data_IF_058547700342
#
_entry.id   IF_058547700342
#
_cell.length_a   1.000
_cell.length_b   1.000
_cell.length_c   1.000
_cell.angle_alpha   90.00
_cell.angle_beta   90.00
_cell.angle_gamma   90.00
#
_symmetry.space_group_name_H-M   'P 1'
#
loop_
_entity.id
_entity.type
_entity.pdbx_description
1 polymer ?
#
# COMPACT_ATOMS: atom_id res chain seq x y z
N UNK A 1 15.33 15.23 -2.86
CA UNK A 1 14.89 13.93 -2.84
C UNK A 1 13.99 13.80 -2.09
N UNK A 2 13.16 13.14 -2.27
CA UNK A 2 12.06 12.35 -1.19
C UNK A 2 12.47 11.84 0.33
N UNK A 3 12.27 12.73 1.59
CA UNK A 3 12.05 11.64 2.90
C UNK A 3 11.98 10.41 3.27
N UNK A 4 10.66 10.28 2.69
CA UNK A 4 9.95 9.20 3.14
C UNK A 4 9.53 8.40 1.36
N UNK A 5 10.07 7.40 1.57
CA UNK A 5 9.13 6.13 0.91
C UNK A 5 8.25 4.99 1.04
N UNK A 6 7.20 5.29 0.93
CA UNK A 6 6.14 3.64 1.75
C UNK A 6 6.10 3.13 0.40
N UNK A 7 6.19 1.63 0.63
CA UNK A 7 6.11 0.75 -0.67
C UNK A 7 5.73 -0.71 -0.08
N UNK A 8 4.72 -0.48 -1.31
CA UNK A 8 4.19 -2.51 -1.04
C UNK A 8 4.51 -2.89 -2.51
N UNK A 9 5.09 -2.30 -3.29
CA UNK A 9 5.38 -3.19 -4.60
C UNK A 9 6.54 -3.96 -4.77
N UNK A 10 7.57 -3.70 -4.31
CA UNK A 10 8.72 -3.97 -3.77
C UNK A 10 9.83 -4.20 -5.85
N UNK A 11 10.47 -5.00 -6.01
CA UNK A 11 11.17 -4.89 -7.11
C UNK A 11 11.28 -4.30 -8.34
N UNK A 12 9.49 -3.87 -8.98
CA UNK A 12 9.32 -3.24 -9.84
C UNK A 12 9.56 -2.10 -9.69
N UNK A 13 9.70 -1.42 -8.84
CA UNK A 13 9.86 0.16 -8.48
C UNK A 13 11.11 0.48 -7.83
N UNK A 14 11.60 -0.38 -7.36
CA UNK A 14 12.98 -0.52 -5.92
C UNK A 14 13.79 0.44 -6.90
N UNK A 15 14.42 0.25 -7.92
CA UNK A 15 15.69 1.14 -8.96
C UNK A 15 14.94 3.07 -8.51
N UNK A 16 14.08 3.49 -8.91
CA UNK A 16 13.45 4.68 -8.86
C UNK A 16 13.26 5.45 -7.46
N UNK A 17 13.11 4.22 -6.79
CA UNK A 17 12.63 4.78 -5.56
C UNK A 17 13.76 5.13 -4.35
N UNK A 18 14.87 4.18 -4.88
CA UNK A 18 16.06 4.39 -4.16
C UNK A 18 16.86 6.13 -4.82
N UNK A 19 16.33 5.98 -5.94
CA UNK A 19 17.00 7.26 -6.45
C UNK A 19 16.66 8.43 -6.15
N UNK A 20 15.53 8.43 -5.42
CA UNK A 20 14.57 9.42 -5.50
C UNK A 20 14.91 10.17 -3.74
N UNK A 21 15.33 8.61 -3.00
CA UNK A 21 15.72 9.39 -1.74
C UNK A 21 16.51 10.48 -1.49
N UNK A 22 16.36 11.25 -0.49
CA UNK A 22 17.09 12.29 -0.22
C UNK A 22 18.07 11.86 0.72
N UNK A 23 19.48 12.40 1.07
CA UNK A 23 20.47 11.68 1.96
C UNK A 23 19.71 12.53 3.70
N UNK A 24 20.10 10.78 4.10
CA UNK A 24 18.79 11.01 5.36
C UNK A 24 17.85 9.78 5.04
N UNK A 25 17.24 9.81 4.05
CA UNK A 25 15.74 9.56 3.29
C UNK A 25 15.90 7.86 4.16
N UNK A 26 14.28 7.57 4.26
CA UNK A 26 13.82 6.66 4.60
C UNK A 26 12.95 5.69 3.30
N UNK A 27 13.49 4.07 3.73
CA UNK A 27 12.50 3.47 2.20
C UNK A 27 11.64 2.54 3.58
N UNK A 28 10.71 2.08 3.29
CA UNK A 28 9.56 1.63 4.22
C UNK A 28 9.28 0.55 3.12
N UNK A 29 9.48 -0.90 3.43
CA UNK A 29 8.58 -1.75 2.79
C UNK A 29 7.99 -2.82 3.79
N UNK A 30 6.23 -3.06 3.01
CA UNK A 30 5.81 -3.93 3.92
C UNK A 30 4.57 -4.37 2.76
N UNK A 31 4.95 -4.85 1.81
CA UNK A 31 5.26 -6.18 0.51
C UNK A 31 6.01 -5.68 -0.78
N UNK A 32 5.59 -6.99 -1.46
CA UNK A 32 6.46 -7.31 -2.65
C UNK A 32 5.61 -7.83 -3.66
N UNK A 33 4.43 -7.46 -4.11
CA UNK A 33 3.60 -7.55 -5.18
C UNK A 33 4.52 -7.15 -6.73
N UNK A 34 5.28 -7.07 -6.92
CA UNK A 34 6.04 -6.60 -8.28
C UNK A 34 6.97 -7.33 -8.27
N UNK A 35 7.89 -8.39 -6.97
CA UNK A 35 8.93 -8.64 -7.00
C UNK A 35 9.70 -8.87 -5.69
N UNK A 36 9.87 -9.89 -4.80
CA UNK A 36 10.91 -10.10 -3.44
C UNK A 36 11.96 -9.56 -3.40
N UNK A 37 12.37 -9.63 -4.69
CA UNK A 37 14.06 -9.57 -4.75
C UNK A 37 14.92 -8.47 -5.42
N UNK A 38 15.29 -7.75 -4.44
CA UNK A 38 16.10 -6.32 -5.00
C UNK A 38 17.61 -6.01 -5.14
N UNK A 39 18.10 -5.35 -5.93
CA UNK A 39 19.38 -5.50 -6.04
C UNK A 39 19.78 -4.40 -5.18
N UNK A 40 20.99 -4.08 -4.19
CA UNK A 40 21.78 -2.85 -3.77
C UNK A 40 22.63 -2.89 -4.31
N UNK A 41 23.44 -1.38 -4.80
CA UNK A 41 24.41 -0.67 -4.49
C UNK A 41 24.91 -0.19 -2.90
N UNK A 42 25.54 -0.43 -2.50
CA UNK A 42 25.99 -0.27 -1.26
C UNK A 42 26.30 0.97 -0.56
N UNK A 43 27.12 1.43 -2.46
CA UNK A 43 27.58 2.73 -2.35
C UNK A 43 26.91 3.86 -2.24
N UNK A 44 25.87 3.94 -2.89
CA UNK A 44 24.41 4.86 -2.86
C UNK A 44 23.83 5.30 -1.20
N UNK A 45 24.29 3.49 -0.72
CA UNK A 45 23.27 3.73 0.40
C UNK A 45 24.34 4.36 1.75
N UNK A 46 25.03 3.87 1.53
CA UNK A 46 25.90 4.38 2.65
C UNK A 46 26.63 6.33 2.33
N UNK A 47 26.71 6.33 1.39
CA UNK A 47 26.67 8.03 1.17
C UNK A 47 25.49 8.70 1.31
N UNK A 48 24.56 8.32 0.90
CA UNK A 48 23.00 9.11 1.17
C UNK A 48 22.46 9.15 3.10
N UNK A 49 23.49 8.05 3.32
CA UNK A 49 23.12 7.54 5.12
C UNK A 49 21.19 7.48 4.94
N UNK A 50 20.96 6.39 3.56
CA UNK A 50 19.73 5.75 3.47
C UNK A 50 18.93 4.90 4.68
N UNK A 51 17.79 5.20 5.55
CA UNK A 51 17.49 3.94 6.30
C UNK A 51 16.25 2.75 5.66
N UNK A 52 16.89 1.51 5.57
CA UNK A 52 15.73 0.69 4.78
C UNK A 52 15.25 -0.33 6.45
N UNK A 53 14.00 -0.49 5.96
CA UNK A 53 12.55 -0.65 6.87
C UNK A 53 11.76 -1.52 6.41
N UNK A 54 11.51 -3.17 7.14
CA UNK A 54 10.92 -3.57 6.94
C UNK A 54 9.41 -3.23 8.04
N UNK A 55 8.04 -3.07 7.34
CA UNK A 55 7.08 -3.38 8.19
C UNK A 55 6.26 -4.21 7.66
N UNK A 56 5.27 -5.32 9.12
CA UNK A 56 4.69 -6.16 8.17
C UNK A 56 3.26 -6.27 9.63
N UNK A 57 2.39 -6.78 9.06
CA UNK A 57 1.14 -6.80 9.68
C UNK A 57 0.57 -5.66 10.96
N UNK A 58 -0.44 -5.42 11.89
CA UNK A 58 -0.47 -4.63 12.76
C UNK A 58 -0.72 -5.55 14.36
N UNK A 59 -0.32 -4.91 15.42
CA UNK A 59 -1.00 -5.63 16.23
C UNK A 59 -2.36 -5.21 16.32
N UNK A 60 -3.36 -5.28 17.47
CA UNK A 60 -4.83 -5.24 17.88
C UNK A 60 -4.79 -3.64 18.40
N UNK A 61 -3.64 -3.41 19.04
CA UNK A 61 -3.31 -2.44 19.77
C UNK A 61 -3.75 -1.39 18.41
N UNK A 62 -2.68 -1.58 17.47
CA UNK A 62 -2.50 -0.54 16.63
C UNK A 62 -3.81 -0.77 14.91
N UNK A 63 -4.65 -1.75 15.05
CA UNK A 63 -5.69 -2.09 14.86
C UNK A 63 -7.13 -0.90 15.16
N UNK A 64 -6.98 -0.99 16.48
CA UNK A 64 -7.64 -0.19 17.73
C UNK A 64 -7.88 1.15 17.34
N UNK A 65 -6.45 2.06 17.17
CA UNK A 65 -6.06 2.91 16.94
C UNK A 65 -6.54 3.73 15.45
N UNK A 66 -6.26 2.72 14.42
CA UNK A 66 -6.51 2.80 13.14
C UNK A 66 -8.08 3.05 12.98
N UNK A 67 -8.85 2.38 13.62
CA UNK A 67 -10.40 2.52 13.41
C UNK A 67 -11.30 3.09 14.30
N UNK A 68 -10.30 3.77 15.43
CA UNK A 68 -11.09 5.01 16.23
C UNK A 68 -10.60 6.15 15.10
N UNK A 69 -9.60 6.54 14.24
CA UNK A 69 -9.51 7.24 13.28
C UNK A 69 -10.35 7.00 12.07
N UNK A 70 -10.30 5.79 11.44
CA UNK A 70 -11.95 5.90 10.46
C UNK A 70 -13.30 6.15 11.47
N UNK A 71 -13.91 5.47 12.70
CA UNK A 71 -14.85 5.98 13.08
C UNK A 71 -15.09 7.76 13.10
N UNK A 72 -14.23 8.02 13.49
CA UNK A 72 -13.96 9.53 13.94
C UNK A 72 -14.02 10.26 12.82
N UNK A 73 -14.05 9.71 10.85
CA UNK A 73 -14.17 10.83 9.96
C UNK A 73 -12.83 11.40 9.74
N UNK A 74 -11.74 10.97 10.46
CA UNK A 74 -10.44 11.23 10.31
C UNK A 74 -9.62 10.72 9.15
N UNK A 75 -9.81 9.77 8.66
CA UNK A 75 -9.27 8.82 8.13
C UNK A 75 -10.28 8.16 7.42
N UNK A 76 -10.72 8.55 6.00
CA UNK A 76 -11.68 7.83 4.95
C UNK A 76 -11.06 7.39 3.75
N UNK A 77 -11.45 5.95 3.71
CA UNK A 77 -10.99 5.13 2.43
C UNK A 77 -12.02 5.84 1.30
N UNK A 78 -11.21 6.02 0.16
CA UNK A 78 -12.15 6.10 -1.51
C UNK A 78 -12.55 5.08 -1.48
N UNK A 79 -13.99 4.92 -2.10
CA UNK A 79 -14.52 4.01 -2.34
C UNK A 79 -15.05 4.27 -4.42
N UNK A 80 -14.19 3.11 -4.70
CA UNK A 80 -14.01 3.57 -6.36
C UNK A 80 -15.70 2.93 -6.58
N UNK A 81 -16.10 1.77 -6.08
CA UNK A 81 -17.57 1.30 -6.38
C UNK A 81 -18.03 0.00 -5.36
N UNK A 82 -19.22 0.28 -5.45
CA UNK A 82 -19.95 -0.77 -4.47
C UNK A 82 -20.97 -1.71 -5.45
N UNK A 83 -20.69 -3.19 -5.09
CA UNK A 83 -20.90 -4.22 -5.57
C UNK A 83 -22.20 -5.42 -5.11
N UNK A 84 -22.64 -5.98 -5.40
CA UNK A 84 -23.49 -7.27 -4.61
C UNK A 84 -22.62 -8.08 -5.01
N UNK A 85 -21.94 -8.88 -3.83
CA UNK A 85 -21.71 -10.23 -4.01
C UNK A 85 -21.64 -11.38 -5.46
N UNK A 86 -22.51 -10.95 -5.62
CA UNK A 86 -22.66 -11.88 -6.97
C UNK A 86 -22.00 -11.42 -8.11
N UNK A 87 -21.88 -10.25 -8.02
CA UNK A 87 -21.07 -9.64 -9.25
C UNK A 87 -19.35 -9.46 -8.95
N UNK A 88 -19.07 -10.09 -7.79
CA UNK A 88 -17.65 -10.51 -7.70
C UNK A 88 -16.47 -10.65 -8.56
N UNK A 89 -17.39 -11.44 -9.75
CA UNK A 89 -16.40 -11.32 -11.37
C UNK A 89 -16.35 -10.46 -11.60
N UNK A 90 -16.95 -9.27 -12.06
CA UNK A 90 -16.74 -8.12 -12.57
C UNK A 90 -15.90 -7.66 -11.67
N UNK A 91 -15.95 -7.29 -10.39
CA UNK A 91 -15.26 -6.56 -9.41
C UNK A 91 -13.35 -7.15 -9.30
N UNK A 92 -13.48 -8.16 -9.73
CA UNK A 92 -11.90 -8.88 -9.61
C UNK A 92 -11.56 -8.12 -11.51
N UNK A 93 -12.55 -8.06 -12.32
CA UNK A 93 -11.78 -7.94 -13.47
C UNK A 93 -11.35 -6.44 -13.63
N UNK A 94 -12.51 -5.68 -12.69
CA UNK A 94 -12.10 -4.45 -12.78
C UNK A 94 -10.78 -3.85 -11.99
N UNK A 95 -10.08 -4.26 -11.18
CA UNK A 95 -9.00 -4.56 -10.13
C UNK A 95 -7.74 -5.16 -11.42
N UNK A 96 -7.96 -5.85 -12.04
CA UNK A 96 -7.47 -6.61 -12.95
C UNK A 96 -6.86 -5.81 -14.01
N UNK A 97 -7.78 -4.85 -14.69
CA UNK A 97 -8.17 -3.48 -15.61
C UNK A 97 -7.01 -2.40 -15.09
N UNK A 98 -6.92 -2.55 -14.15
CA UNK A 98 -6.20 -1.02 -13.21
C UNK A 98 -6.69 0.19 -13.37
N UNK A 99 -7.97 -0.05 -13.40
CA UNK A 99 -8.96 1.33 -13.62
C UNK A 99 -9.33 2.02 -12.26
N UNK A 100 -8.98 1.65 -11.37
CA UNK A 100 -9.77 1.60 -9.88
C UNK A 100 -8.85 2.45 -8.94
N UNK A 101 -9.37 3.43 -8.43
CA UNK A 101 -9.23 4.30 -7.58
C UNK A 101 -9.49 4.14 -6.24
N UNK A 102 -9.18 3.31 -5.59
CA UNK A 102 -9.57 3.54 -4.24
C UNK A 102 -10.18 1.70 -3.74
N UNK A 103 -11.24 1.92 -2.82
CA UNK A 103 -11.45 0.03 -2.91
C UNK A 103 -12.60 -0.37 -4.07
N UNK A 104 -12.85 -1.49 -4.44
CA UNK A 104 -14.18 -1.91 -4.54
C UNK A 104 -14.40 -3.28 -3.47
N UNK A 105 -16.22 -2.51 -3.06
CA UNK A 105 -16.46 -3.16 -1.96
C UNK A 105 -17.93 -3.94 -2.23
N UNK A 106 -17.58 -5.48 -1.79
CA UNK A 106 -18.56 -6.38 -2.16
C UNK A 106 -19.69 -6.39 -1.22
N UNK A 107 -20.66 -6.37 -0.90
CA UNK A 107 -21.94 -6.61 -0.04
C UNK A 107 -22.67 -7.60 -0.21
N UNK A 108 -22.99 -8.70 0.74
CA UNK A 108 -23.71 -9.96 1.03
C UNK A 108 -25.10 -10.15 0.87
N UNK A 109 -25.47 -8.87 0.98
CA UNK A 109 -26.87 -8.48 1.51
C UNK A 109 -27.52 -8.26 -0.13
N UNK A 110 -28.50 -8.39 -0.25
CA UNK A 110 -29.61 -7.72 -1.22
C UNK A 110 -30.10 -6.76 -0.50
N UNK A 111 -30.64 -5.61 -1.47
CA UNK A 111 -31.41 -4.57 -1.04
C UNK A 111 -32.87 -4.66 -0.18
N UNK A 112 -33.09 -5.12 0.59
CA UNK A 112 -34.52 -5.71 0.64
C UNK A 112 -35.24 -6.89 1.94
N UNK A 113 -33.84 -7.77 2.55
CA UNK A 113 -33.56 -8.43 3.95
C UNK A 113 -33.23 -7.32 5.23
#
# INVERSE_FOLDING_TARGET
>A
GIDVVVDSVGGAIWSDAIRLLAPGGRFVSYGATGGPKVEIDLRHHFWKQTEFLGSTMGSPEDYRAAMTEVVAGRIVPPIHATLPLERCAEAHETLEAGDVFGKLVLHPWTEGE
#
